data_IF_108940826898
#
_entry.id   IF_108940826898
#
_cell.length_a   1.000
_cell.length_b   1.000
_cell.length_c   1.000
_cell.angle_alpha   90.00
_cell.angle_beta   90.00
_cell.angle_gamma   90.00
#
_symmetry.space_group_name_H-M   'P 1'
#
loop_
_entity.id
_entity.type
_entity.pdbx_description
1 polymer ?
#
# COMPACT_ATOMS: atom_id res chain seq x y z
N UNK A 1 -30.68 -17.30 -15.60
CA UNK A 1 -30.72 -18.53 -16.28
C UNK A 1 -29.74 -18.57 -17.34
N UNK A 2 -29.99 -16.86 -17.93
CA UNK A 2 -28.69 -16.80 -19.15
C UNK A 2 -27.30 -16.88 -18.83
N UNK A 3 -26.67 -16.69 -17.49
CA UNK A 3 -25.45 -16.93 -16.70
C UNK A 3 -24.73 -18.02 -16.53
N UNK A 4 -25.42 -19.25 -16.27
CA UNK A 4 -25.38 -20.54 -16.00
C UNK A 4 -25.25 -21.32 -17.55
N UNK A 5 -25.34 -21.18 -18.59
CA UNK A 5 -25.29 -21.48 -20.10
C UNK A 5 -23.52 -20.91 -20.38
N UNK A 6 -23.01 -19.80 -20.04
CA UNK A 6 -21.89 -19.32 -20.72
C UNK A 6 -20.51 -20.37 -19.82
N UNK A 7 -21.06 -20.66 -18.52
CA UNK A 7 -19.95 -21.36 -17.51
C UNK A 7 -19.80 -22.93 -18.39
N UNK A 8 -20.34 -23.37 -18.93
CA UNK A 8 -20.21 -24.76 -19.35
C UNK A 8 -19.30 -24.95 -20.42
N UNK A 9 -18.55 -26.56 -20.24
CA UNK A 9 -17.48 -26.88 -21.22
C UNK A 9 -17.76 -26.78 -22.66
N UNK A 10 -17.04 -26.46 -23.64
CA UNK A 10 -17.75 -26.01 -24.94
C UNK A 10 -17.94 -27.90 -25.30
N UNK A 11 -18.82 -27.47 -26.03
CA UNK A 11 -19.43 -29.22 -27.15
C UNK A 11 -18.50 -30.12 -27.23
N UNK A 12 -18.40 -31.34 -27.10
CA UNK A 12 -17.29 -32.22 -26.91
C UNK A 12 -16.48 -32.48 -28.69
N UNK A 13 -17.32 -31.90 -29.19
CA UNK A 13 -17.03 -32.09 -30.95
C UNK A 13 -16.39 -30.77 -31.07
N UNK A 14 -15.71 -29.77 -30.28
CA UNK A 14 -14.86 -28.53 -30.51
C UNK A 14 -13.52 -29.51 -30.74
N UNK A 15 -12.55 -29.02 -31.33
CA UNK A 15 -10.90 -29.08 -31.11
C UNK A 15 -10.34 -28.56 -30.43
N UNK A 16 -9.29 -28.97 -29.85
CA UNK A 16 -8.64 -28.52 -28.91
C UNK A 16 -8.28 -26.98 -28.61
N UNK A 17 -8.18 -26.58 -29.86
CA UNK A 17 -7.85 -24.90 -30.00
C UNK A 17 -8.94 -23.87 -30.09
N UNK A 18 -10.31 -24.93 -30.35
CA UNK A 18 -12.12 -23.55 -29.81
C UNK A 18 -12.21 -23.88 -28.72
N UNK A 19 -11.81 -25.25 -27.80
CA UNK A 19 -11.88 -25.39 -26.26
C UNK A 19 -11.24 -24.11 -25.34
N UNK A 20 -9.99 -24.23 -26.04
CA UNK A 20 -8.76 -22.98 -25.29
C UNK A 20 -9.34 -22.10 -25.58
N UNK A 21 -9.79 -21.19 -26.63
CA UNK A 21 -9.88 -20.47 -27.50
C UNK A 21 -11.49 -19.69 -26.35
N UNK A 22 -12.84 -20.84 -26.35
CA UNK A 22 -13.88 -20.06 -25.57
C UNK A 22 -13.08 -20.14 -23.82
N UNK A 23 -12.57 -20.74 -23.31
CA UNK A 23 -12.20 -21.02 -22.17
C UNK A 23 -11.28 -20.01 -22.09
N UNK A 24 -10.41 -19.41 -22.89
CA UNK A 24 -10.09 -18.14 -22.49
C UNK A 24 -10.58 -16.71 -22.65
N UNK A 25 -11.64 -16.64 -23.40
CA UNK A 25 -12.48 -15.71 -23.40
C UNK A 25 -13.32 -15.78 -22.31
N UNK A 26 -13.68 -16.69 -21.80
CA UNK A 26 -14.52 -16.86 -20.55
C UNK A 26 -13.66 -16.47 -19.41
N UNK A 27 -12.50 -17.05 -19.89
CA UNK A 27 -11.43 -16.29 -18.32
C UNK A 27 -11.34 -14.68 -18.38
N UNK A 28 -11.23 -14.15 -19.58
CA UNK A 28 -10.85 -12.73 -19.75
C UNK A 28 -11.67 -11.53 -19.59
N UNK A 29 -13.13 -12.36 -19.84
CA UNK A 29 -14.31 -11.53 -19.27
C UNK A 29 -14.69 -11.53 -17.70
N UNK A 30 -14.17 -13.12 -17.12
CA UNK A 30 -14.51 -13.08 -15.44
C UNK A 30 -13.59 -12.33 -15.06
N UNK A 31 -12.02 -11.48 -15.89
CA UNK A 31 -10.79 -10.86 -15.16
C UNK A 31 -10.89 -9.91 -14.43
N UNK A 32 -12.16 -9.19 -14.23
CA UNK A 32 -12.25 -8.10 -13.43
C UNK A 32 -13.03 -8.97 -12.34
N UNK A 33 -13.19 -9.44 -11.99
CA UNK A 33 -14.11 -10.10 -10.72
C UNK A 33 -12.57 -11.21 -10.09
N UNK A 34 -11.96 -11.86 -11.23
CA UNK A 34 -10.62 -12.33 -10.45
C UNK A 34 -10.35 -11.37 -9.81
N UNK A 35 -9.45 -10.30 -10.10
CA UNK A 35 -8.87 -9.32 -9.79
C UNK A 35 -9.61 -8.74 -8.49
N UNK A 36 -10.85 -8.56 -8.50
CA UNK A 36 -11.39 -8.09 -7.47
C UNK A 36 -11.46 -9.06 -6.04
N UNK A 37 -11.65 -10.13 -6.41
CA UNK A 37 -11.63 -11.20 -5.96
C UNK A 37 -10.35 -11.26 -5.29
N UNK A 38 -8.79 -11.22 -5.96
CA UNK A 38 -7.50 -11.81 -5.77
C UNK A 38 -7.50 -10.39 -4.46
N UNK A 39 -7.48 -9.14 -5.20
CA UNK A 39 -7.26 -7.81 -4.27
C UNK A 39 -8.03 -7.92 -2.80
N UNK A 40 -9.00 -8.11 -2.64
CA UNK A 40 -9.87 -8.05 -1.60
C UNK A 40 -9.43 -9.09 -0.81
N UNK A 41 -8.95 -10.39 -1.37
CA UNK A 41 -8.88 -11.57 -0.39
C UNK A 41 -7.13 -11.06 0.07
N UNK A 42 -6.05 -10.39 -0.44
CA UNK A 42 -4.81 -10.42 -0.38
C UNK A 42 -4.67 -9.20 1.02
N UNK A 43 -6.40 -8.33 0.57
CA UNK A 43 -6.31 -7.37 1.78
C UNK A 43 -6.99 -8.00 3.10
N UNK A 44 -7.50 -8.78 2.71
CA UNK A 44 -8.08 -10.07 4.00
C UNK A 44 -6.85 -10.51 4.60
N UNK A 45 -6.05 -11.12 3.59
CA UNK A 45 -5.00 -11.83 4.69
C UNK A 45 -4.06 -10.97 5.45
N UNK A 46 -3.68 -9.96 5.02
CA UNK A 46 -2.78 -8.68 5.39
C UNK A 46 -3.49 -8.56 6.92
N UNK A 47 -4.97 -7.85 6.64
CA UNK A 47 -5.81 -7.99 7.58
C UNK A 47 -5.44 -8.67 8.82
N UNK A 48 -5.78 -9.80 8.42
CA UNK A 48 -6.03 -10.85 9.78
C UNK A 48 -4.53 -10.85 10.05
N UNK A 49 -3.79 -11.03 9.46
CA UNK A 49 -2.68 -11.78 9.87
C UNK A 49 -1.53 -10.25 10.70
N UNK A 50 -1.88 -9.08 10.39
CA UNK A 50 -1.70 -8.03 11.25
C UNK A 50 -2.24 -7.93 12.65
N UNK A 51 -3.56 -8.23 12.95
CA UNK A 51 -3.95 -8.15 13.94
C UNK A 51 -3.86 -8.93 14.72
N UNK A 52 -3.38 -10.47 14.70
CA UNK A 52 -3.55 -11.25 15.24
C UNK A 52 -1.94 -11.16 15.59
N UNK A 53 -0.72 -10.71 14.29
CA UNK A 53 0.28 -10.32 15.33
C UNK A 53 0.76 -9.34 16.19
N UNK A 54 -1.11 -8.56 16.53
CA UNK A 54 -0.59 -7.21 17.30
C UNK A 54 -0.98 -7.89 18.32
N UNK A 55 -1.80 -8.97 18.86
CA UNK A 55 -2.35 -9.86 20.32
C UNK A 55 -0.76 -10.33 21.22
N UNK A 56 -1.02 -9.18 22.39
CA UNK A 56 0.40 -9.61 23.05
C UNK A 56 1.26 -8.66 22.84
N UNK A 57 1.59 -7.89 21.99
CA UNK A 57 2.56 -6.68 21.80
C UNK A 57 2.37 -5.53 22.60
N UNK A 58 3.70 -5.46 24.03
CA UNK A 58 3.23 -4.42 25.13
C UNK A 58 4.17 -3.89 25.00
N UNK A 59 4.06 -2.59 25.55
CA UNK A 59 5.05 -1.35 25.64
C UNK A 59 6.04 -1.88 26.62
N UNK A 60 7.27 -1.45 26.79
CA UNK A 60 8.25 -1.99 27.59
C UNK A 60 10.05 -2.19 26.96
N UNK A 61 10.79 -3.39 27.22
CA UNK A 61 11.83 -3.42 26.87
C UNK A 61 11.85 -5.30 26.53
N UNK A 62 12.06 -5.75 25.31
CA UNK A 62 11.88 -6.98 25.20
C UNK A 62 13.38 -7.51 24.21
N UNK A 63 13.93 -9.24 24.95
CA UNK A 63 15.00 -9.16 23.97
C UNK A 63 14.43 -9.52 22.12
N UNK A 64 15.44 -8.83 21.53
CA UNK A 64 15.15 -8.78 20.21
C UNK A 64 14.49 -10.53 19.70
N UNK A 65 15.07 -11.44 20.19
CA UNK A 65 14.60 -12.68 19.90
C UNK A 65 13.86 -13.33 20.30
N UNK A 66 12.53 -12.39 20.96
CA UNK A 66 11.46 -13.02 21.79
C UNK A 66 10.44 -12.87 21.15
N UNK A 67 9.20 -13.34 21.15
CA UNK A 67 7.83 -13.80 20.74
C UNK A 67 7.65 -12.25 20.46
N UNK A 68 8.05 -10.81 21.04
CA UNK A 68 7.45 -9.61 20.30
C UNK A 68 8.48 -9.00 19.39
N UNK A 69 9.35 -9.44 19.46
CA UNK A 69 11.14 -8.82 18.60
C UNK A 69 10.05 -9.74 17.43
N UNK A 70 9.84 -10.94 17.30
CA UNK A 70 9.24 -11.52 16.49
C UNK A 70 8.11 -11.04 15.45
N UNK A 71 7.05 -10.75 16.40
CA UNK A 71 5.67 -9.86 16.11
C UNK A 71 5.82 -8.81 15.35
N UNK A 72 7.01 -7.88 15.91
CA UNK A 72 6.99 -6.61 15.35
C UNK A 72 7.82 -6.70 13.87
N UNK A 73 8.87 -7.62 13.74
CA UNK A 73 9.59 -7.80 12.51
C UNK A 73 8.21 -8.51 11.36
N UNK A 74 7.71 -9.36 11.92
CA UNK A 74 6.80 -9.78 10.90
C UNK A 74 5.81 -8.85 10.43
N UNK A 75 4.89 -8.36 11.25
CA UNK A 75 3.94 -7.31 11.33
C UNK A 75 5.06 -6.00 9.73
N UNK A 76 5.92 -5.86 10.13
CA UNK A 76 6.61 -4.91 9.17
C UNK A 76 7.01 -5.59 8.00
N UNK A 77 7.50 -6.57 7.98
CA UNK A 77 7.70 -7.76 7.01
C UNK A 77 6.29 -7.77 5.48
N UNK A 78 5.18 -8.01 6.38
CA UNK A 78 4.07 -8.27 5.99
C UNK A 78 3.53 -7.28 5.30
N UNK A 79 3.46 -5.89 6.30
CA UNK A 79 3.06 -4.70 5.73
C UNK A 79 4.13 -4.08 4.50
N UNK A 80 5.23 -4.06 4.09
CA UNK A 80 6.31 -4.22 3.23
C UNK A 80 5.81 -4.99 2.16
N UNK A 81 5.35 -6.06 1.84
CA UNK A 81 5.07 -6.64 1.12
C UNK A 81 3.46 -6.16 0.45
N UNK A 82 2.63 -5.85 1.35
CA UNK A 82 1.46 -5.40 1.39
C UNK A 82 1.31 -4.11 0.50
N UNK A 83 2.53 -3.26 0.31
CA UNK A 83 2.69 -1.79 -0.06
C UNK A 83 2.50 -2.26 -1.25
N UNK A 84 3.69 -3.06 -2.07
CA UNK A 84 3.49 -3.70 -3.07
C UNK A 84 2.34 -4.19 -3.98
N UNK A 85 1.70 -4.98 -2.86
CA UNK A 85 0.80 -5.80 -4.14
C UNK A 85 -0.72 -5.33 -3.86
N UNK A 86 -1.19 -4.01 -2.78
CA UNK A 86 -1.84 -3.57 -2.53
C UNK A 86 -1.44 -1.62 -2.74
N UNK A 87 -0.68 -1.52 -3.75
CA UNK A 87 -0.38 -0.47 -4.01
C UNK A 87 -1.69 0.89 -4.47
N UNK A 88 -2.56 0.47 -4.77
CA UNK A 88 -3.76 1.09 -5.60
C UNK A 88 -4.68 2.32 -4.28
N UNK A 89 -3.97 1.37 -2.80
CA UNK A 89 -4.46 1.87 -1.46
C UNK A 89 -3.32 2.62 -0.70
N UNK A 90 -2.18 2.46 -1.13
CA UNK A 90 -0.89 3.37 -0.45
C UNK A 90 -0.93 4.76 -1.29
N UNK A 91 -0.34 5.60 -0.70
CA UNK A 91 -0.15 7.14 -1.25
C UNK A 91 -2.21 7.68 -1.96
N UNK A 92 -2.82 6.97 -1.10
CA UNK A 92 -4.66 7.76 -1.96
C UNK A 92 -5.18 7.52 -0.36
N UNK A 93 -6.42 8.65 -0.63
CA UNK A 93 -7.08 8.96 0.37
C UNK A 93 -7.86 7.20 1.29
N UNK A 94 -7.23 6.24 0.50
CA UNK A 94 -8.18 4.92 1.35
C UNK A 94 -6.61 4.92 2.30
N UNK A 95 -5.73 5.25 2.05
CA UNK A 95 -4.66 4.58 3.08
C UNK A 95 -4.91 4.82 4.64
N UNK A 96 -5.37 5.96 5.26
CA UNK A 96 -5.58 6.35 6.62
C UNK A 96 -7.09 5.58 7.06
N UNK A 97 -8.06 5.19 6.24
CA UNK A 97 -8.77 4.46 6.54
C UNK A 97 -7.95 2.73 6.59
N UNK A 98 -7.33 2.62 5.66
CA UNK A 98 -6.88 1.03 5.95
C UNK A 98 -5.87 1.00 7.22
N UNK A 99 -5.18 2.15 7.67
CA UNK A 99 -4.48 2.17 8.55
C UNK A 99 -5.21 2.02 9.86
N UNK A 100 -6.13 2.26 10.21
CA UNK A 100 -7.33 2.34 11.19
C UNK A 100 -7.50 1.09 11.00
N UNK A 101 -8.31 0.37 10.03
CA UNK A 101 -8.15 -1.60 9.77
C UNK A 101 -7.19 -2.07 10.53
N UNK A 102 -6.16 -1.81 10.06
CA UNK A 102 -4.92 -2.47 10.37
C UNK A 102 -4.55 -2.51 11.99
N UNK A 103 -5.39 -1.23 12.79
CA UNK A 103 -5.20 -1.34 14.30
C UNK A 103 -4.40 -0.02 14.21
N UNK A 104 -3.86 0.87 13.80
CA UNK A 104 -3.61 2.54 14.51
C UNK A 104 -4.61 2.97 14.74
N UNK A 105 -4.45 4.24 15.25
CA UNK A 105 -4.87 5.49 15.82
C UNK A 105 -5.38 6.26 14.72
N UNK A 106 -6.01 6.78 13.92
CA UNK A 106 -5.49 7.82 12.84
C UNK A 106 -6.91 8.90 12.73
N UNK A 107 -6.30 10.17 12.48
CA UNK A 107 -7.66 11.01 13.21
C UNK A 107 -8.23 11.06 11.47
N UNK A 108 -9.17 12.50 11.70
CA UNK A 108 -10.13 12.69 10.70
C UNK A 108 -9.09 13.81 9.59
N UNK A 109 -9.32 13.86 8.13
CA UNK A 109 -8.43 14.69 7.40
C UNK A 109 -6.84 14.19 7.29
N UNK A 110 -6.45 12.70 7.72
CA UNK A 110 -5.42 12.66 7.42
C UNK A 110 -4.67 12.20 6.24
N UNK A 111 -3.43 12.53 5.65
CA UNK A 111 -3.04 12.01 4.32
C UNK A 111 -1.74 11.47 4.48
N UNK A 112 -2.09 9.94 3.94
CA UNK A 112 -0.71 9.38 4.24
C UNK A 112 -0.61 8.57 3.02
N UNK A 113 1.12 8.49 2.92
CA UNK A 113 1.56 8.13 1.57
C UNK A 113 1.68 6.29 2.12
N UNK A 114 3.14 6.34 2.06
CA UNK A 114 3.69 5.29 2.15
C UNK A 114 4.05 5.30 4.15
N UNK A 115 3.51 4.73 4.35
CA UNK A 115 4.18 4.65 6.19
C UNK A 115 4.55 3.31 6.27
N UNK A 116 5.52 3.46 7.16
CA UNK A 116 6.81 1.86 7.73
C UNK A 116 6.21 2.42 9.54
N UNK A 117 5.41 1.26 10.26
CA UNK A 117 4.58 1.27 11.66
C UNK A 117 4.28 0.04 12.12
N UNK A 118 4.31 -0.07 13.21
CA UNK A 118 3.85 -0.99 14.17
C UNK A 118 1.66 -0.44 14.57
N UNK A 119 0.56 -0.96 13.91
CA UNK A 119 -0.45 -0.35 13.93
C UNK A 119 -0.98 -0.03 15.22
N UNK A 120 -0.73 -1.00 16.07
CA UNK A 120 -1.31 -1.07 17.52
C UNK A 120 -0.37 -0.74 18.36
N UNK A 121 0.62 0.36 18.01
CA UNK A 121 1.35 1.11 18.65
C UNK A 121 1.64 2.98 17.97
N UNK A 122 0.36 3.08 16.97
CA UNK A 122 0.52 4.31 16.17
C UNK A 122 -0.59 5.34 16.28
N UNK A 123 -0.27 5.87 16.67
CA UNK A 123 -0.88 7.25 16.97
C UNK A 123 -0.83 8.67 16.54
N UNK A 124 -1.81 8.68 15.47
CA UNK A 124 -1.98 10.45 14.43
C UNK A 124 -3.00 11.11 14.10
N UNK A 125 -2.88 12.39 14.68
CA UNK A 125 -3.71 13.07 14.68
C UNK A 125 -4.54 13.83 13.97
N UNK A 126 -5.67 14.13 13.66
CA UNK A 126 -6.54 15.02 12.78
C UNK A 126 -5.66 16.20 11.83
N UNK A 127 -5.60 16.19 10.57
CA UNK A 127 -5.29 17.04 9.47
C UNK A 127 -3.51 16.60 9.86
N UNK A 128 -2.89 15.57 10.02
CA UNK A 128 -1.40 15.38 9.56
C UNK A 128 -1.42 14.81 8.38
N UNK A 129 0.08 15.13 8.10
CA UNK A 129 0.39 14.56 6.57
C UNK A 129 1.51 13.74 7.18
N UNK A 130 1.72 12.68 6.55
CA UNK A 130 2.62 11.30 6.22
C UNK A 130 3.14 11.30 4.78
N UNK A 131 4.37 11.83 4.52
CA UNK A 131 4.86 11.79 3.50
C UNK A 131 5.26 10.17 2.64
N UNK A 132 6.26 10.44 1.70
CA UNK A 132 6.30 8.49 1.16
C UNK A 132 7.45 8.35 2.41
N UNK A 133 7.25 6.64 2.90
CA UNK A 133 8.30 6.01 3.43
C UNK A 133 8.57 6.94 5.01
N UNK A 134 7.62 7.76 5.46
CA UNK A 134 7.65 7.86 7.34
C UNK A 134 7.80 6.79 7.80
N UNK A 135 8.69 6.54 8.79
CA UNK A 135 8.51 5.86 9.82
C UNK A 135 8.08 6.52 11.20
N UNK A 136 7.21 6.19 11.43
CA UNK A 136 6.25 5.86 12.54
C UNK A 136 6.90 4.59 13.55
N UNK A 137 7.90 5.14 13.48
CA UNK A 137 8.68 3.10 14.14
C UNK A 137 8.32 3.41 15.79
N UNK A 138 7.18 2.66 16.33
CA UNK A 138 7.13 2.32 17.75
C UNK A 138 8.25 1.31 18.47
N UNK A 139 9.40 1.44 17.76
CA UNK A 139 10.13 0.67 18.76
C UNK A 139 12.00 1.56 18.17
N UNK A 140 12.83 0.59 19.28
CA UNK A 140 14.22 1.19 18.87
C UNK A 140 14.61 -0.15 19.35
N UNK A 141 16.30 -0.20 18.60
CA UNK A 141 17.08 -1.02 19.01
C UNK A 141 17.94 -0.95 19.54
N UNK A 142 18.31 -1.77 20.63
CA UNK A 142 19.74 -1.32 21.25
C UNK A 142 20.30 -2.57 21.94
N UNK A 143 21.39 -3.12 21.98
CA UNK A 143 21.95 -3.66 22.79
C UNK A 143 21.48 -5.49 23.16
N UNK A 144 21.07 -5.73 21.47
CA UNK A 144 20.19 -6.93 21.86
C UNK A 144 18.19 -6.93 22.08
N UNK A 145 18.36 -5.77 22.62
CA UNK A 145 17.25 -5.29 23.39
C UNK A 145 16.18 -4.56 22.44
N UNK A 146 15.10 -4.84 22.41
CA UNK A 146 14.21 -3.95 21.71
C UNK A 146 13.29 -3.39 22.48
N UNK A 147 13.46 -1.58 22.79
CA UNK A 147 12.52 -0.89 23.58
C UNK A 147 10.72 -1.07 22.34
N UNK A 148 9.95 -0.90 22.87
CA UNK A 148 8.52 -1.31 22.55
C UNK A 148 7.92 0.09 22.70
N UNK A 149 7.09 0.86 22.53
CA UNK A 149 6.70 2.67 22.63
C UNK A 149 5.78 3.23 21.69
N UNK A 150 4.61 3.33 21.91
CA UNK A 150 3.71 4.31 20.97
C UNK A 150 4.46 5.21 20.69
N UNK A 151 4.46 5.51 19.33
CA UNK A 151 4.55 6.56 18.18
C UNK A 151 3.73 7.70 17.81
N UNK A 152 3.81 8.91 18.88
CA UNK A 152 2.23 9.91 18.54
C UNK A 152 3.14 10.71 17.29
N UNK A 153 1.61 11.31 16.00
CA UNK A 153 2.20 12.33 15.63
C UNK A 153 0.64 13.25 15.93
N UNK A 154 1.47 14.68 16.16
CA UNK A 154 0.09 15.42 16.36
C UNK A 154 -0.67 15.97 15.60
N UNK A 155 -1.68 16.60 15.67
CA UNK A 155 -2.99 17.19 14.66
C UNK A 155 -2.39 18.29 14.15
N UNK A 156 -2.59 18.25 12.55
CA UNK A 156 -2.19 19.75 11.42
C UNK A 156 -0.21 18.80 11.59
N UNK A 157 0.29 18.18 11.80
CA UNK A 157 1.80 18.07 11.80
C UNK A 157 2.12 17.23 10.51
N UNK A 158 3.32 17.69 9.67
CA UNK A 158 4.09 16.99 8.81
C UNK A 158 5.49 16.24 8.99
N UNK A 159 5.63 15.37 8.90
CA UNK A 159 6.52 14.34 8.62
C UNK A 159 7.05 14.39 7.14
N UNK A 160 7.90 14.38 6.70
CA UNK A 160 8.42 14.78 5.47
C UNK A 160 8.89 13.24 4.79
N UNK A 161 9.08 13.40 3.81
CA UNK A 161 9.66 11.73 3.19
C UNK A 161 11.14 11.33 4.01
N UNK A 162 10.52 10.31 4.44
CA UNK A 162 11.24 9.32 5.15
C UNK A 162 12.17 9.76 6.54
N UNK A 163 11.26 10.60 6.68
CA UNK A 163 10.97 11.14 8.17
C UNK A 163 10.42 10.17 9.06
N UNK A 164 11.32 10.22 10.78
CA UNK A 164 11.07 9.24 11.66
C UNK A 164 10.51 10.10 12.99
N UNK A 165 9.69 9.05 13.26
CA UNK A 165 8.81 9.37 14.93
C UNK A 165 9.08 8.61 15.48
N UNK A 166 10.40 8.36 16.08
CA UNK A 166 10.87 6.88 17.06
C UNK A 166 9.82 6.68 18.51
N UNK A 167 9.86 5.15 18.40
CA UNK A 167 8.84 4.69 19.86
C UNK A 167 8.98 5.79 21.00
N UNK A 168 8.06 6.10 21.89
CA UNK A 168 7.84 6.89 23.05
C UNK A 168 7.79 8.13 22.28
N UNK A 169 8.27 8.61 21.12
CA UNK A 169 8.40 10.17 20.68
C UNK A 169 6.59 10.74 20.49
N UNK A 170 6.64 11.97 20.80
CA UNK A 170 5.67 12.67 20.65
C UNK A 170 5.76 13.58 19.11
N UNK A 171 5.72 13.74 18.24
CA UNK A 171 5.56 15.22 17.48
C UNK A 171 4.58 16.05 17.82
N UNK A 172 4.47 16.64 18.67
CA UNK A 172 3.41 17.89 18.97
C UNK A 172 2.77 18.37 17.58
N UNK A 173 1.15 18.85 17.63
CA UNK A 173 0.71 19.40 16.67
C UNK A 173 1.05 20.61 16.26
N UNK A 174 1.06 21.11 14.86
CA UNK A 174 1.83 22.17 13.94
C UNK A 174 2.74 22.30 13.97
N UNK A 175 3.57 20.82 14.04
CA UNK A 175 5.02 20.45 13.94
C UNK A 175 5.41 20.30 12.94
N UNK A 176 6.65 20.41 12.48
CA UNK A 176 7.33 19.59 11.24
C UNK A 176 8.19 18.92 11.71
N UNK A 177 9.01 17.64 10.67
CA UNK A 177 10.06 17.09 10.86
C UNK A 177 10.25 16.64 9.32
N UNK A 178 11.23 17.54 8.97
CA UNK A 178 12.11 17.87 7.86
C UNK A 178 12.35 16.29 6.53
N UNK A 179 12.71 16.25 5.40
CA UNK A 179 13.17 14.84 5.10
C UNK A 179 14.27 14.17 5.99
N UNK A 180 14.08 12.70 5.57
CA UNK A 180 15.35 12.52 6.06
C UNK A 180 15.95 12.91 7.67
N UNK A 181 14.47 13.02 8.71
CA UNK A 181 15.08 13.62 9.92
C UNK A 181 13.97 13.07 10.56
N UNK A 182 14.52 13.24 11.97
CA UNK A 182 14.25 12.58 13.56
C UNK A 182 13.37 13.37 14.18
N UNK A 183 12.36 12.71 15.00
CA UNK A 183 12.09 13.65 16.01
C UNK A 183 12.37 13.72 17.27
N UNK A 184 12.88 15.01 17.89
CA UNK A 184 13.68 15.17 19.62
C UNK A 184 12.80 14.27 20.39
N UNK A 185 13.78 14.38 21.73
CA UNK A 185 13.39 13.65 22.69
C UNK A 185 11.99 14.76 23.23
N UNK A 186 12.00 16.13 23.25
CA UNK A 186 10.90 17.17 23.32
C UNK A 186 10.62 17.74 22.34
N UNK A 187 9.49 18.08 22.19
CA UNK A 187 8.89 18.61 21.11
C UNK A 187 8.04 20.28 21.77
N UNK A 188 7.27 20.95 21.20
CA UNK A 188 6.81 22.06 21.55
C UNK A 188 6.09 22.56 20.18
N UNK A 189 4.56 22.57 20.51
CA UNK A 189 3.70 22.45 19.23
C UNK A 189 4.56 24.02 18.49
N UNK A 190 4.18 23.77 17.20
CA UNK A 190 4.67 24.82 16.41
C UNK A 190 6.06 24.70 16.16
N UNK A 191 6.84 23.46 16.43
CA UNK A 191 8.18 23.53 16.19
C UNK A 191 8.57 22.79 14.91
N UNK A 192 9.26 23.02 14.35
CA UNK A 192 10.10 22.41 13.01
C UNK A 192 11.44 21.41 13.07
N UNK A 193 11.87 20.84 12.69
CA UNK A 193 12.73 19.71 13.06
C UNK A 193 13.75 19.38 11.96
N UNK A 194 15.12 19.28 11.56
CA UNK A 194 15.93 18.98 10.40
C UNK A 194 16.92 18.32 11.20
N UNK A 195 17.18 17.49 10.00
CA UNK A 195 18.44 16.15 10.71
C UNK A 195 18.62 14.77 11.76
N UNK A 196 19.60 14.51 11.82
CA UNK A 196 19.60 13.03 12.62
C UNK A 196 21.04 12.93 12.94
N UNK A 197 21.59 13.45 14.29
CA UNK A 197 20.18 14.54 15.13
C UNK A 197 19.91 15.72 14.90
N UNK A 198 18.41 16.10 15.52
CA UNK A 198 17.41 16.58 15.35
C UNK A 198 17.69 18.30 15.78
N UNK A 199 18.12 19.08 14.58
CA UNK A 199 18.38 20.81 15.14
C UNK A 199 16.62 21.57 14.46
N UNK A 200 16.83 22.45 15.36
CA UNK A 200 15.50 23.18 15.64
C UNK A 200 15.65 24.05 13.99
N UNK A 201 14.70 23.62 13.08
CA UNK A 201 14.49 24.81 11.87
C UNK A 201 13.73 25.93 11.95
N UNK A 202 13.94 27.18 11.98
CA UNK A 202 13.45 28.44 11.60
C UNK A 202 12.75 28.25 10.35
N UNK A 203 11.55 28.50 10.60
CA UNK A 203 10.87 28.12 9.40
C UNK A 203 10.02 29.63 8.89
N UNK A 204 9.70 30.52 7.93
CA UNK A 204 8.52 31.31 7.83
C UNK A 204 7.72 30.95 7.89
N UNK A 205 6.49 30.78 8.30
CA UNK A 205 5.24 30.60 7.89
C UNK A 205 4.72 31.53 6.89
N UNK A 206 4.09 29.98 5.86
CA UNK A 206 3.09 31.20 4.53
C UNK A 206 2.07 30.60 5.09
N UNK A 207 1.23 31.37 4.98
CA UNK A 207 -0.66 31.82 5.49
C UNK A 207 -0.80 31.79 4.08
N UNK A 208 -1.39 30.22 4.07
CA UNK A 208 -2.55 29.73 3.07
C UNK A 208 -3.60 29.83 3.66
N UNK A 209 -4.70 29.24 2.77
CA UNK A 209 -6.33 29.06 2.88
C UNK A 209 -6.25 27.95 3.65
N UNK A 210 -6.45 28.11 4.66
CA UNK A 210 -6.52 26.78 5.87
C UNK A 210 -7.75 25.87 5.31
N UNK A 211 -8.54 26.18 4.59
CA UNK A 211 -10.09 25.58 4.15
C UNK A 211 -9.54 24.78 2.74
N UNK A 212 -8.81 25.39 1.80
CA UNK A 212 -8.13 24.71 0.46
C UNK A 212 -7.18 23.19 1.28
N UNK A 213 -6.37 23.50 2.47
CA UNK A 213 -5.50 22.37 2.93
C UNK A 213 -6.16 21.47 3.47
N UNK A 214 -6.95 21.95 4.36
CA UNK A 214 -7.62 21.07 5.34
C UNK A 214 -9.21 20.54 5.13
N UNK A 215 -9.63 21.17 4.67
CA UNK A 215 -11.49 20.95 4.12
C UNK A 215 -11.72 21.25 2.18
N UNK A 216 -11.00 21.08 1.68
CA UNK A 216 -11.16 21.00 0.35
C UNK A 216 -12.63 20.53 -0.26
N UNK A 217 -12.99 21.02 -0.94
CA UNK A 217 -14.18 20.69 -1.73
C UNK A 217 -14.95 19.33 -1.95
N UNK A 218 -15.86 19.38 -1.99
CA UNK A 218 -16.73 17.70 -1.91
C UNK A 218 -16.27 17.46 -3.60
N UNK A 219 -16.66 18.77 -4.45
CA UNK A 219 -16.30 18.05 -5.78
C UNK A 219 -14.71 17.80 -6.33
N UNK A 220 -13.97 18.16 -5.25
CA UNK A 220 -12.83 18.28 -5.42
C UNK A 220 -11.85 16.69 -4.94
N UNK A 221 -12.50 16.33 -3.43
CA UNK A 221 -12.64 15.05 -2.86
C UNK A 221 -13.31 13.80 -3.82
N UNK A 222 -14.33 14.41 -4.71
CA UNK A 222 -14.68 13.04 -5.62
C UNK A 222 -14.24 12.93 -6.94
N UNK A 223 -13.48 13.96 -7.53
CA UNK A 223 -12.49 13.85 -8.52
C UNK A 223 -11.14 12.95 -8.24
N UNK A 224 -10.71 13.70 -7.05
CA UNK A 224 -9.33 12.71 -6.72
C UNK A 224 -9.82 10.68 -6.56
N UNK A 225 -11.00 10.88 -5.66
CA UNK A 225 -11.45 9.66 -5.49
C UNK A 225 -11.64 9.01 -7.02
N UNK A 226 -12.42 9.55 -7.65
CA UNK A 226 -12.67 9.09 -9.29
C UNK A 226 -11.12 8.47 -9.75
N UNK A 227 -10.17 9.52 -9.35
CA UNK A 227 -9.11 9.21 -10.47
C UNK A 227 -7.97 8.11 -9.19
N UNK A 228 -8.35 8.05 -8.19
CA UNK A 228 -7.72 7.01 -7.64
C UNK A 228 -7.98 5.76 -7.37
N UNK A 229 -9.13 5.73 -8.38
CA UNK A 229 -9.57 4.40 -8.30
C UNK A 229 -9.43 4.13 -9.58
N UNK A 230 -9.02 4.96 -10.71
CA UNK A 230 -8.35 4.29 -11.83
C UNK A 230 -7.02 3.58 -11.88
N UNK A 231 -6.01 3.59 -10.37
CA UNK A 231 -5.25 2.59 -9.95
C UNK A 231 -5.56 1.23 -9.87
N UNK A 232 -6.96 0.78 -9.95
CA UNK A 232 -7.14 -0.33 -9.82
C UNK A 232 -6.99 -1.33 -11.37
N UNK A 233 -7.16 -0.08 -12.37
CA UNK A 233 -6.90 -0.80 -13.70
C UNK A 233 -5.53 -1.58 -13.79
N UNK A 234 -4.05 -0.87 -13.56
CA UNK A 234 -3.07 -1.36 -13.67
C UNK A 234 -3.27 -3.13 -12.95
N UNK A 235 -3.98 -3.15 -11.77
CA UNK A 235 -4.12 -4.46 -11.53
C UNK A 235 -4.72 -5.54 -11.90
N UNK A 236 -5.87 -4.75 -12.90
CA UNK A 236 -7.07 -5.74 -13.54
C UNK A 236 -6.37 -6.22 -14.93
N UNK A 237 -5.39 -5.08 -15.55
CA UNK A 237 -5.09 -5.85 -17.05
C UNK A 237 -3.76 -6.70 -16.65
N UNK A 238 -3.28 -6.34 -15.18
CA UNK A 238 -1.80 -7.42 -15.00
C UNK A 238 -2.67 -9.13 -15.22
N UNK A 239 -3.73 -9.16 -14.29
CA UNK A 239 -4.52 -9.84 -14.13
C UNK A 239 -4.86 -11.01 -15.15
N UNK A 240 -5.55 -9.60 -16.54
CA UNK A 240 -6.09 -10.22 -17.82
C UNK A 240 -4.73 -10.49 -18.60
N UNK A 241 -3.67 -10.05 -18.19
CA UNK A 241 -2.29 -10.05 -19.32
C UNK A 241 -1.96 -11.70 -18.98
N UNK A 242 -2.06 -11.84 -17.62
CA UNK A 242 -1.61 -13.15 -17.19
C UNK A 242 -2.74 -14.54 -17.44
N UNK A 243 -3.42 -13.86 -17.70
CA UNK A 243 -4.81 -14.77 -18.01
C UNK A 243 -4.80 -15.19 -19.79
N UNK A 244 -4.48 -14.64 -20.58
CA UNK A 244 -4.08 -14.53 -22.08
C UNK A 244 -2.60 -14.81 -21.75
N UNK A 245 -1.99 -15.02 -21.41
CA UNK A 245 -0.46 -15.72 -21.24
C UNK A 245 -0.39 -17.09 -21.00
N UNK A 246 -1.47 -17.32 -20.33
CA UNK A 246 -1.36 -18.37 -19.67
C UNK A 246 -2.60 -19.74 -21.09
N UNK A 247 -3.43 -18.98 -21.40
CA UNK A 247 -4.51 -19.32 -22.63
C UNK A 247 -3.32 -20.15 -23.95
N UNK A 248 -2.99 -18.82 -24.27
CA UNK A 248 -2.25 -18.43 -25.49
C UNK A 248 -1.10 -20.00 -24.75
N UNK A 249 -0.01 -20.06 -23.65
CA UNK A 249 0.91 -21.60 -23.86
C UNK A 249 -0.51 -22.45 -23.81
N UNK A 250 -1.13 -22.39 -23.45
CA UNK A 250 -2.08 -23.91 -23.03
C UNK A 250 -2.80 -24.18 -24.60
N UNK A 251 -3.15 -23.25 -25.27
CA UNK A 251 -3.13 -23.65 -26.51
C UNK A 251 -2.21 -24.37 -27.92
N UNK A 252 -0.69 -23.29 -27.66
CA UNK A 252 0.53 -24.56 -28.00
C UNK A 252 0.71 -25.64 -27.41
N UNK A 253 0.60 -25.95 -26.51
CA UNK A 253 0.81 -27.19 -25.73
C UNK A 253 -0.17 -27.77 -26.48
N UNK A 254 -1.76 -27.46 -26.35
CA UNK A 254 -2.34 -28.56 -26.87
C UNK A 254 -2.10 -28.86 -28.80
N UNK A 255 -1.27 -28.12 -28.73
CA UNK A 255 -1.37 -28.10 -30.62
C UNK A 255 0.20 -29.05 -30.66
N UNK A 256 1.20 -29.10 -29.87
CA UNK A 256 2.01 -29.86 -29.72
C UNK A 256 3.46 -28.98 -30.16
N UNK A 257 2.90 -28.18 -29.83
CA UNK A 257 4.11 -27.06 -30.28
C UNK A 257 5.05 -26.80 -28.41
N UNK A 258 5.64 -27.61 -28.47
CA UNK A 258 6.45 -27.23 -26.83
C UNK A 258 7.09 -25.94 -26.60
N UNK A 259 8.47 -26.25 -27.43
CA UNK A 259 9.40 -25.44 -28.16
C UNK A 259 9.09 -24.46 -28.27
N UNK A 260 8.18 -23.95 -29.01
CA UNK A 260 7.96 -22.73 -28.82
C UNK A 260 7.00 -22.20 -27.91
N UNK A 261 6.42 -22.80 -27.25
CA UNK A 261 5.51 -22.22 -25.95
C UNK A 261 6.62 -21.81 -25.07
N UNK A 262 7.33 -22.49 -24.90
CA UNK A 262 8.56 -22.04 -23.73
C UNK A 262 9.24 -20.44 -24.46
N UNK A 263 9.49 -20.44 -25.49
CA UNK A 263 10.44 -19.51 -26.61
C UNK A 263 9.14 -18.16 -25.93
N UNK A 264 8.34 -18.65 -26.99
CA UNK A 264 7.08 -17.51 -26.76
C UNK A 264 6.59 -16.89 -25.95
N UNK A 265 6.44 -18.11 -24.61
CA UNK A 265 5.63 -17.53 -23.43
C UNK A 265 6.60 -16.54 -22.49
N UNK A 266 8.15 -17.02 -22.80
CA UNK A 266 8.72 -15.66 -21.74
C UNK A 266 8.85 -14.48 -22.74
N UNK A 267 8.98 -14.43 -23.94
CA UNK A 267 8.95 -12.93 -24.57
C UNK A 267 7.35 -12.30 -24.59
N UNK A 268 6.63 -12.98 -24.52
CA UNK A 268 5.29 -12.29 -24.17
C UNK A 268 5.11 -12.07 -22.58
N UNK A 269 5.49 -13.11 -21.82
CA UNK A 269 5.38 -12.43 -20.26
C UNK A 269 6.13 -10.98 -20.34
N UNK A 270 7.46 -11.45 -20.89
CA UNK A 270 8.41 -9.96 -20.81
C UNK A 270 7.88 -8.87 -21.22
N UNK A 271 7.37 -9.23 -22.17
CA UNK A 271 6.10 -7.80 -23.17
C UNK A 271 5.28 -7.60 -22.47
N UNK A 272 4.65 -8.16 -21.38
CA UNK A 272 3.60 -7.73 -20.93
C UNK A 272 3.44 -6.92 -19.46
N UNK A 273 5.11 -7.77 -19.02
CA UNK A 273 5.15 -6.72 -17.75
C UNK A 273 5.93 -5.28 -18.37
N UNK A 274 6.59 -5.35 -19.06
CA UNK A 274 6.92 -3.72 -19.61
C UNK A 274 5.79 -2.97 -19.95
N UNK A 275 4.75 -3.55 -20.51
CA UNK A 275 3.42 -2.62 -20.63
C UNK A 275 2.93 -2.66 -19.44
N UNK A 276 2.57 -3.35 -18.59
CA UNK A 276 1.99 -3.03 -17.57
C UNK A 276 3.11 -1.85 -16.44
N UNK A 277 4.28 -2.51 -16.62
CA UNK A 277 5.09 -0.95 -15.95
C UNK A 277 4.96 0.24 -16.34
N UNK A 278 5.09 0.37 -17.52
CA UNK A 278 4.48 1.20 -18.76
C UNK A 278 3.17 2.55 -17.99
N UNK A 279 2.05 1.73 -17.94
CA UNK A 279 0.99 1.83 -17.68
C UNK A 279 0.83 2.43 -16.18
N UNK A 280 1.86 1.39 -15.05
CA UNK A 280 1.69 2.07 -14.19
C UNK A 280 2.33 3.40 -13.72
N UNK A 281 3.51 3.67 -14.26
CA UNK A 281 4.30 4.98 -14.52
C UNK A 281 3.22 5.77 -15.12
N UNK A 282 2.61 5.83 -16.43
CA UNK A 282 2.32 6.65 -16.48
C UNK A 282 1.05 7.25 -15.77
N UNK A 283 -0.02 6.49 -15.32
CA UNK A 283 -0.64 6.92 -13.86
C UNK A 283 -0.28 6.86 -12.89
N UNK A 284 1.05 7.12 -12.32
CA UNK A 284 1.33 7.71 -11.41
C UNK A 284 2.45 8.60 -11.91
N UNK A 285 3.01 8.72 -12.25
CA UNK A 285 3.49 10.12 -13.24
C UNK A 285 2.34 11.12 -13.33
N UNK A 286 0.94 10.81 -13.93
CA UNK A 286 0.57 12.06 -13.70
C UNK A 286 -0.59 12.69 -12.12
N UNK A 287 -0.44 11.34 -11.43
CA UNK A 287 -0.89 12.04 -9.70
C UNK A 287 -0.12 12.36 -9.63
N UNK A 288 1.01 12.64 -10.14
CA UNK A 288 2.36 13.66 -8.92
C UNK A 288 2.14 14.96 -9.48
N UNK A 289 1.98 15.22 -10.95
CA UNK A 289 1.66 16.47 -11.56
C UNK A 289 0.30 16.93 -11.62
N UNK A 290 -0.91 16.48 -10.69
CA UNK A 290 -1.94 17.42 -10.32
C UNK A 290 -1.83 17.94 -8.63
#
# INVERSE_FOLDING_TARGET
>A
AAWSLTWWPPAPEAGPLAAVGTTAARLLAASPLVAGVWFLTQMLLVLVTVRLLALGITEGHHPVRSRVGWQVWATERVLDAARDQLFPIYASRFTPTWLRLLGAEVGRGVEASTVVLVPCMTRVGDGAFLADDTMVSSYSLDGGWMHVAPAKVGKRSFVGNSGMVPGGRTLRRDSLVAVLSTTPAKTKAGTSWMGSPPVRLRRNEVTADAALTYDPPARLKAARTAWELLRAIPVWLHVALSLAVGATLAALIAVGTWALAFVLGGVVLLAAGAVAAGLMGMLLGGALSV
#
